data_IF_232083020653
#
_entry.id   IF_232083020653
#
_cell.length_a   1.000
_cell.length_b   1.000
_cell.length_c   1.000
_cell.angle_alpha   90.00
_cell.angle_beta   90.00
_cell.angle_gamma   90.00
#
_symmetry.space_group_name_H-M   'P 1'
#
loop_
_entity.id
_entity.type
_entity.pdbx_description
1 polymer ?
#
# COMPACT_ATOMS: atom_id res chain seq x y z
N UNK A 1 -4.67 -5.72 -11.76
CA UNK A 1 -5.53 -4.36 -11.42
C UNK A 1 -3.73 -3.45 -11.54
N UNK A 2 -4.37 -1.91 -12.27
CA UNK A 2 -2.62 -1.29 -12.47
C UNK A 2 -2.21 -0.78 -10.85
N UNK A 3 -1.06 -0.73 -11.16
CA UNK A 3 -0.16 -0.35 -9.91
C UNK A 3 -0.40 1.11 -9.98
N UNK A 4 -0.51 1.84 -8.88
CA UNK A 4 -0.70 3.47 -8.84
C UNK A 4 0.82 4.30 -8.87
N UNK A 5 0.65 4.89 -9.77
CA UNK A 5 1.67 5.87 -10.72
C UNK A 5 1.64 7.31 -9.82
N UNK A 6 3.18 8.04 -9.53
CA UNK A 6 2.42 9.15 -8.09
C UNK A 6 1.96 9.95 -8.83
N UNK A 7 2.01 10.14 -10.38
CA UNK A 7 1.52 11.32 -11.30
C UNK A 7 -0.63 11.42 -10.61
N UNK A 8 -0.87 10.02 -10.42
CA UNK A 8 -2.22 10.15 -10.32
C UNK A 8 -2.68 10.57 -8.98
N UNK A 9 -1.83 10.22 -7.88
CA UNK A 9 -2.11 10.84 -6.72
C UNK A 9 -1.83 12.51 -5.77
N UNK A 10 -1.85 13.55 -7.15
CA UNK A 10 -1.33 14.58 -6.75
C UNK A 10 -2.39 15.18 -5.83
N UNK A 11 -3.64 15.25 -6.26
CA UNK A 11 -4.67 15.71 -5.16
C UNK A 11 -4.54 15.00 -3.67
N UNK A 12 -4.68 13.73 -3.97
CA UNK A 12 -4.51 12.90 -2.63
C UNK A 12 -3.26 13.19 -1.44
N UNK A 13 -2.04 13.61 -2.18
CA UNK A 13 -1.14 13.85 -1.47
C UNK A 13 -0.96 15.64 -1.11
N UNK A 14 -1.59 16.66 -1.52
CA UNK A 14 -1.91 17.51 -1.05
C UNK A 14 -2.95 17.87 -0.24
N UNK A 15 -4.10 16.93 0.16
CA UNK A 15 -4.98 16.89 1.06
C UNK A 15 -4.80 15.84 2.01
N UNK A 16 -3.54 15.27 1.67
CA UNK A 16 -3.29 14.51 3.31
C UNK A 16 -1.98 15.24 4.20
N UNK A 17 -1.34 16.27 3.26
CA UNK A 17 -0.40 17.03 3.84
C UNK A 17 -1.04 17.79 4.49
N UNK A 18 -1.94 19.14 3.99
CA UNK A 18 -2.73 19.74 4.07
C UNK A 18 -3.00 19.50 5.63
N UNK A 19 -3.96 17.94 5.80
CA UNK A 19 -4.57 17.44 6.61
C UNK A 19 -3.54 17.85 8.19
N UNK A 20 -2.29 16.72 7.89
CA UNK A 20 -1.02 16.94 8.86
C UNK A 20 -0.35 18.21 9.38
N UNK A 21 -0.36 18.99 8.33
CA UNK A 21 0.50 20.61 8.96
C UNK A 21 -0.99 21.34 9.87
N UNK A 22 -2.24 21.45 9.14
CA UNK A 22 -3.21 21.77 9.94
C UNK A 22 -3.23 21.16 11.60
N UNK A 23 -2.93 20.07 11.48
CA UNK A 23 -3.19 19.48 12.78
C UNK A 23 -1.74 19.89 13.76
N UNK A 24 -0.88 19.94 13.73
CA UNK A 24 0.42 20.03 13.78
C UNK A 24 0.58 21.62 13.91
N UNK A 25 0.40 22.38 12.71
CA UNK A 25 1.07 23.88 12.93
C UNK A 25 -0.16 24.68 13.63
N UNK A 26 -1.98 24.16 13.45
CA UNK A 26 -2.65 24.98 13.70
C UNK A 26 -2.16 26.50 13.59
N UNK A 27 -1.79 27.76 14.61
CA UNK A 27 -1.94 28.73 14.64
C UNK A 27 -0.44 29.39 14.51
N UNK A 28 0.55 28.32 14.74
CA UNK A 28 2.11 28.45 14.43
C UNK A 28 2.39 27.85 14.99
N UNK A 29 3.99 27.67 14.57
CA UNK A 29 5.40 26.72 15.82
C UNK A 29 5.78 28.02 17.06
N UNK A 30 5.49 27.68 17.75
CA UNK A 30 6.28 28.99 18.81
C UNK A 30 7.54 28.73 19.32
N UNK A 31 7.73 27.52 18.91
CA UNK A 31 9.27 27.03 19.53
C UNK A 31 10.08 27.02 18.61
N UNK A 32 9.55 27.58 17.21
CA UNK A 32 10.94 27.58 16.08
C UNK A 32 10.37 29.25 15.98
N UNK A 33 10.32 30.16 17.09
CA UNK A 33 10.18 31.45 17.30
C UNK A 33 11.14 32.12 18.06
N UNK A 34 11.95 31.16 18.55
CA UNK A 34 12.61 31.03 19.36
C UNK A 34 14.39 31.38 18.51
N UNK A 35 14.43 30.72 17.29
CA UNK A 35 15.25 31.36 16.43
C UNK A 35 15.24 32.28 15.54
N UNK A 36 16.18 33.33 15.41
CA UNK A 36 16.08 34.42 14.05
C UNK A 36 15.23 34.10 12.88
N UNK A 37 14.33 35.05 12.64
CA UNK A 37 13.63 34.87 11.33
C UNK A 37 14.26 34.98 9.63
N UNK A 38 15.93 35.38 10.09
CA UNK A 38 16.71 35.30 8.83
C UNK A 38 17.71 34.07 8.89
N UNK A 39 17.78 33.49 9.94
CA UNK A 39 18.24 31.87 10.34
C UNK A 39 18.21 31.26 8.87
N UNK A 40 19.41 30.63 8.07
CA UNK A 40 19.44 29.49 6.98
C UNK A 40 20.25 28.29 8.07
N UNK A 41 19.82 27.48 7.53
CA UNK A 41 20.08 25.99 8.09
C UNK A 41 20.23 25.31 6.74
N UNK A 42 20.58 23.88 7.17
CA UNK A 42 20.90 23.05 6.32
C UNK A 42 20.54 21.85 7.49
N UNK A 43 20.20 20.40 6.63
CA UNK A 43 19.30 19.48 7.21
C UNK A 43 19.58 18.27 6.35
N UNK A 44 20.13 16.84 7.05
CA UNK A 44 20.30 15.82 6.89
C UNK A 44 19.18 14.90 7.04
N UNK A 45 18.59 13.81 6.69
CA UNK A 45 17.71 13.24 6.71
C UNK A 45 18.34 11.76 6.86
N UNK A 46 18.65 11.48 7.86
CA UNK A 46 19.22 9.58 7.69
C UNK A 46 17.97 8.50 8.00
N UNK A 47 18.10 7.30 7.43
CA UNK A 47 17.21 5.97 8.26
C UNK A 47 18.59 5.45 8.92
N UNK A 48 17.77 4.90 10.36
CA UNK A 48 18.69 4.19 11.13
C UNK A 48 18.42 2.78 11.14
N UNK A 49 17.54 2.30 10.21
CA UNK A 49 17.08 0.76 9.83
C UNK A 49 17.45 1.06 8.30
N UNK A 50 17.68 -0.43 8.04
CA UNK A 50 17.73 -0.89 6.74
C UNK A 50 15.84 -0.88 6.23
N UNK A 51 15.94 -0.46 5.18
CA UNK A 51 14.34 0.22 4.86
C UNK A 51 14.28 0.22 3.37
N UNK A 52 13.03 -0.08 2.51
CA UNK A 52 12.43 0.40 1.50
C UNK A 52 12.25 1.96 1.48
N UNK A 53 11.91 2.57 0.81
CA UNK A 53 11.80 4.21 0.77
C UNK A 53 10.82 4.49 0.16
N UNK A 54 9.50 4.99 0.43
CA UNK A 54 8.59 5.30 -0.15
C UNK A 54 7.53 6.86 0.84
N UNK A 55 7.31 7.09 0.04
CA UNK A 55 7.03 8.57 0.38
C UNK A 55 7.15 10.49 -0.34
N UNK A 56 8.24 10.28 -0.90
CA UNK A 56 9.49 11.41 -1.22
C UNK A 56 8.08 12.55 -1.62
N UNK A 57 7.33 12.60 -2.73
CA UNK A 57 6.38 12.97 -3.11
C UNK A 57 5.33 14.03 -1.54
N UNK A 58 5.32 12.72 -0.74
CA UNK A 58 4.56 13.77 0.98
C UNK A 58 5.51 14.51 1.07
N UNK A 59 7.03 14.37 1.19
CA UNK A 59 7.82 15.39 2.07
C UNK A 59 8.10 16.45 0.91
N UNK A 60 8.22 16.38 0.03
CA UNK A 60 8.47 17.42 -1.02
C UNK A 60 6.85 18.41 -1.31
N UNK A 61 5.54 17.80 -0.58
CA UNK A 61 4.27 18.74 -0.82
C UNK A 61 4.42 19.41 0.48
N UNK A 62 4.69 18.39 2.11
CA UNK A 62 5.06 19.29 3.18
C UNK A 62 5.73 20.58 3.07
N UNK A 63 7.14 20.22 2.72
CA UNK A 63 7.68 21.72 2.76
C UNK A 63 7.26 22.78 1.68
N UNK A 64 6.61 22.37 0.37
CA UNK A 64 5.78 23.04 -0.47
C UNK A 64 4.68 23.86 0.07
N UNK A 65 4.28 23.25 0.95
CA UNK A 65 3.00 24.09 1.49
C UNK A 65 3.50 24.61 3.03
N UNK A 66 4.22 24.65 3.26
CA UNK A 66 4.82 24.78 4.25
C UNK A 66 5.35 26.38 3.85
N UNK A 67 6.57 26.14 3.38
CA UNK A 67 7.32 27.31 2.87
C UNK A 67 8.14 26.90 1.39
N UNK A 68 8.15 27.36 0.36
CA UNK A 68 8.35 26.85 -1.14
C UNK A 68 9.99 27.54 -1.00
N UNK A 69 10.73 28.26 0.02
CA UNK A 69 12.10 28.77 0.15
C UNK A 69 12.84 27.17 0.46
N UNK A 70 12.40 26.42 1.12
CA UNK A 70 12.66 25.14 1.40
C UNK A 70 13.32 24.67 0.30
N UNK A 71 14.38 24.24 -0.06
CA UNK A 71 15.04 22.99 -1.36
C UNK A 71 15.19 21.82 -0.60
N UNK A 72 14.85 20.75 -1.45
CA UNK A 72 14.98 19.12 -0.91
C UNK A 72 15.53 18.49 -1.80
N UNK A 73 16.72 17.64 -1.23
CA UNK A 73 17.87 17.35 -2.38
C UNK A 73 17.84 15.71 -1.70
N UNK A 74 16.84 14.88 -2.91
CA UNK A 74 16.77 13.75 -2.92
C UNK A 74 18.37 12.91 -3.06
N UNK A 75 18.53 11.95 -2.08
CA UNK A 75 19.91 10.68 -2.81
C UNK A 75 19.40 9.68 -3.12
N UNK A 76 18.03 9.38 -2.73
CA UNK A 76 17.24 8.21 -2.72
C UNK A 76 15.99 8.28 -3.74
N UNK A 77 15.14 7.45 -4.27
CA UNK A 77 14.00 7.58 -5.28
C UNK A 77 12.86 6.31 -4.26
N UNK A 78 11.30 6.86 -4.78
CA UNK A 78 10.83 5.58 -3.97
C UNK A 78 10.67 4.16 -4.47
N UNK A 79 11.43 3.00 -3.72
CA UNK A 79 11.58 1.75 -4.23
C UNK A 79 12.91 1.33 -4.22
N UNK A 80 13.60 2.32 -3.19
CA UNK A 80 15.35 2.18 -3.24
C UNK A 80 15.13 1.55 -2.20
N UNK A 81 16.05 0.05 -1.82
CA UNK A 81 16.98 -0.11 -0.52
C UNK A 81 17.84 0.40 -0.14
N UNK A 82 17.55 0.79 1.17
CA UNK A 82 18.74 1.75 1.70
C UNK A 82 18.95 0.74 3.14
N UNK A 83 20.78 1.13 3.71
CA UNK A 83 20.73 0.78 4.55
C UNK A 83 20.75 1.42 5.93
N UNK A 84 21.34 0.70 6.93
CA UNK A 84 21.10 1.61 8.41
C UNK A 84 22.51 2.73 8.66
N UNK A 85 22.07 4.19 8.92
CA UNK A 85 22.53 5.18 8.97
C UNK A 85 22.88 6.01 7.36
N UNK A 86 22.08 4.97 6.67
CA UNK A 86 22.23 6.26 5.00
C UNK A 86 21.21 6.93 4.99
N UNK A 87 22.07 8.53 4.67
CA UNK A 87 21.81 10.01 4.31
C UNK A 87 20.21 9.74 2.98
N UNK A 88 19.20 10.01 3.16
CA UNK A 88 18.13 9.75 2.16
C UNK A 88 18.14 11.30 1.20
N UNK A 89 18.02 12.30 2.07
CA UNK A 89 17.61 13.75 1.49
C UNK A 89 18.44 14.86 2.76
N UNK A 90 18.58 15.97 1.43
CA UNK A 90 19.30 17.18 2.61
C UNK A 90 18.03 18.11 2.17
N UNK A 91 18.20 18.73 3.46
CA UNK A 91 16.85 19.98 3.46
C UNK A 91 18.15 21.59 3.07
N UNK A 92 17.92 22.71 2.72
CA UNK A 92 18.35 23.59 2.71
C UNK A 92 17.24 25.23 2.94
N UNK A 93 17.38 25.51 3.94
CA UNK A 93 16.33 26.68 3.78
C UNK A 93 15.97 27.63 4.97
N UNK A 94 15.29 28.16 5.53
CA UNK A 94 15.25 29.05 6.52
C UNK A 94 14.73 28.22 7.74
N UNK A 95 15.49 28.24 8.99
CA UNK A 95 15.88 27.42 9.68
C UNK A 95 14.09 26.97 10.83
N UNK A 96 13.57 28.34 10.94
CA UNK A 96 12.66 27.71 11.25
C UNK A 96 11.51 26.70 10.53
N UNK A 97 11.17 27.17 9.32
CA UNK A 97 10.75 26.27 8.43
C UNK A 97 10.86 24.89 7.99
N UNK A 98 12.61 24.43 8.64
CA UNK A 98 12.94 23.23 8.73
C UNK A 98 12.60 22.61 9.82
N UNK A 99 12.69 23.15 10.90
CA UNK A 99 12.25 22.22 12.10
C UNK A 99 10.95 22.46 12.50
N UNK A 100 10.09 23.16 11.48
CA UNK A 100 8.51 23.28 11.66
C UNK A 100 8.19 22.12 10.47
N UNK A 101 8.55 21.71 9.64
CA UNK A 101 8.12 20.80 8.91
C UNK A 101 8.76 19.83 9.36
N UNK A 102 9.44 19.11 9.82
CA UNK A 102 10.25 17.88 10.30
C UNK A 102 9.30 16.67 10.59
N UNK A 103 8.38 17.37 11.66
CA UNK A 103 7.67 15.75 11.98
C UNK A 103 6.28 15.41 11.02
N UNK A 104 6.20 16.32 10.24
CA UNK A 104 5.14 16.09 9.57
C UNK A 104 5.68 15.53 8.02
N UNK A 105 6.70 15.55 7.66
CA UNK A 105 7.50 15.17 6.62
C UNK A 105 7.74 13.40 7.20
N UNK A 106 8.39 13.15 8.04
CA UNK A 106 9.02 12.53 8.65
C UNK A 106 7.93 11.26 8.91
N UNK A 107 6.52 11.75 9.28
CA UNK A 107 5.79 10.97 10.01
C UNK A 107 5.27 10.46 8.16
N UNK A 108 5.46 11.09 7.56
CA UNK A 108 4.65 10.47 5.93
C UNK A 108 6.12 9.45 5.97
N UNK A 109 7.03 9.46 5.59
CA UNK A 109 8.36 9.20 5.12
C UNK A 109 8.26 8.01 6.22
N UNK A 110 8.24 8.04 7.13
CA UNK A 110 8.49 6.43 8.07
C UNK A 110 7.30 5.96 7.70
N UNK A 111 6.41 5.84 8.10
CA UNK A 111 4.80 5.31 7.81
C UNK A 111 4.92 4.61 6.56
N UNK A 112 4.98 5.22 5.27
CA UNK A 112 4.92 4.83 3.92
C UNK A 112 6.16 4.01 3.56
N UNK A 113 7.54 4.12 4.29
CA UNK A 113 8.34 3.40 4.00
C UNK A 113 8.56 1.86 4.57
N UNK A 114 8.11 2.13 6.18
CA UNK A 114 7.66 0.92 6.75
C UNK A 114 6.74 0.05 6.04
N UNK A 115 5.58 0.53 5.45
CA UNK A 115 4.74 -0.72 4.73
C UNK A 115 5.38 -1.21 3.14
N UNK A 116 6.41 -0.37 2.73
CA UNK A 116 7.06 -0.81 1.59
C UNK A 116 8.21 -1.45 1.84
N UNK A 117 8.76 -1.61 3.10
CA UNK A 117 9.66 -2.07 3.75
C UNK A 117 8.98 -3.84 4.01
N UNK A 118 7.87 -3.46 4.59
CA UNK A 118 6.71 -4.99 4.95
C UNK A 118 6.84 -5.57 3.50
N UNK A 119 6.03 -5.03 2.57
CA UNK A 119 5.42 -5.56 1.00
C UNK A 119 6.84 -6.41 0.45
N UNK A 120 7.94 -5.33 0.15
CA UNK A 120 8.76 -6.20 -0.19
C UNK A 120 9.53 -7.34 0.87
N UNK A 121 9.44 -7.43 2.43
CA UNK A 121 9.84 -8.15 3.12
C UNK A 121 8.96 -9.84 2.63
N UNK A 122 7.58 -9.43 1.99
CA UNK A 122 6.92 -10.73 1.51
C UNK A 122 6.99 -10.98 0.22
N UNK A 123 7.47 -10.10 -1.06
CA UNK A 123 8.08 -10.33 -2.36
C UNK A 123 9.47 -11.27 -2.23
N UNK A 124 9.83 -10.94 -0.88
CA UNK A 124 11.21 -11.43 -0.79
C UNK A 124 11.09 -13.25 -0.63
N UNK A 125 10.36 -13.36 -0.11
CA UNK A 125 9.27 -14.46 0.35
C UNK A 125 8.99 -15.74 -0.42
N UNK A 126 8.19 -15.13 -1.77
CA UNK A 126 7.75 -16.28 -2.76
C UNK A 126 9.07 -16.08 -3.82
N UNK A 127 9.58 -14.88 -3.79
CA UNK A 127 10.66 -14.65 -4.73
C UNK A 127 10.42 -16.60 -5.27
N UNK A 128 11.02 -16.25 -6.79
CA UNK A 128 10.92 -17.33 -7.61
C UNK A 128 10.26 -18.54 -8.04
N UNK A 129 8.63 -17.54 -7.34
CA UNK A 129 6.99 -18.52 -7.82
C UNK A 129 6.68 -17.05 -8.59
N UNK A 130 5.71 -17.36 -9.11
CA UNK A 130 5.16 -16.53 -10.10
C UNK A 130 3.79 -15.97 -9.94
N UNK A 131 3.51 -16.06 -8.30
CA UNK A 131 2.78 -15.14 -7.63
C UNK A 131 2.62 -13.91 -7.75
N UNK A 132 1.09 -13.26 -7.48
CA UNK A 132 1.34 -12.02 -7.39
C UNK A 132 0.95 -11.69 -5.73
N UNK A 133 1.58 -10.74 -4.77
CA UNK A 133 1.32 -10.61 -4.05
C UNK A 133 0.15 -9.33 -4.00
N UNK A 134 -1.28 -9.13 -3.36
CA UNK A 134 -2.00 -8.50 -3.10
C UNK A 134 -2.14 -7.68 -2.00
N UNK A 135 -2.25 -6.09 -2.08
CA UNK A 135 -2.70 -5.48 -0.71
C UNK A 135 -4.90 -6.12 -0.40
N UNK A 136 -5.15 -5.11 0.65
CA UNK A 136 -5.88 -4.96 0.89
C UNK A 136 -7.10 -3.66 0.46
N UNK A 137 -8.39 -3.78 1.47
CA UNK A 137 -8.71 -2.49 1.46
C UNK A 137 -8.75 -1.93 2.96
N UNK A 138 -7.81 -3.14 4.03
CA UNK A 138 -7.92 -3.04 5.84
C UNK A 138 -6.63 -1.92 5.35
N UNK A 139 -6.91 -0.77 5.65
CA UNK A 139 -5.69 0.32 5.34
C UNK A 139 -6.09 1.18 6.51
N UNK A 140 -5.17 1.73 6.93
CA UNK A 140 -5.21 2.91 7.49
C UNK A 140 -6.15 4.24 7.63
N UNK A 141 -7.08 4.54 8.25
CA UNK A 141 -8.19 5.61 7.76
C UNK A 141 -7.41 6.62 7.26
N UNK A 142 -8.11 7.69 6.11
CA UNK A 142 -7.48 8.36 4.99
C UNK A 142 -5.99 8.57 4.08
N UNK A 143 -5.53 6.75 4.82
CA UNK A 143 -4.31 6.72 4.17
C UNK A 143 -4.16 5.65 2.65
N UNK A 144 -5.94 5.08 2.45
CA UNK A 144 -5.70 3.93 1.73
C UNK A 144 -4.80 3.90 0.23
N UNK A 145 -5.21 5.19 -0.69
CA UNK A 145 -3.82 5.46 -1.87
C UNK A 145 -2.50 5.57 -1.56
N UNK A 146 -1.73 6.09 -0.55
CA UNK A 146 -0.91 6.62 0.23
C UNK A 146 0.13 4.97 0.50
N UNK A 147 -1.17 4.11 0.99
CA UNK A 147 -0.68 2.89 1.57
C UNK A 147 -0.45 1.82 0.34
N UNK A 148 -1.33 2.16 -0.88
CA UNK A 148 -1.70 0.86 -2.02
C UNK A 148 0.06 1.24 -2.86
N UNK A 149 0.05 2.56 -2.53
CA UNK A 149 1.70 3.38 -3.47
C UNK A 149 2.74 2.44 -3.01
N UNK A 150 2.69 2.48 -1.54
CA UNK A 150 3.88 2.35 -0.87
C UNK A 150 4.08 0.44 -0.71
N UNK A 151 2.89 -0.07 -1.23
CA UNK A 151 2.55 -1.55 -1.04
C UNK A 151 3.31 -1.66 -2.79
N UNK A 152 3.39 -0.83 -3.75
CA UNK A 152 4.00 -1.25 -5.00
C UNK A 152 5.21 -0.16 -5.13
N UNK A 153 5.94 0.25 -4.29
CA UNK A 153 7.17 0.41 -4.14
C UNK A 153 7.82 -0.62 -3.19
N UNK A 154 7.20 -1.44 -2.55
CA UNK A 154 7.38 -2.93 -1.76
C UNK A 154 7.54 -3.67 -3.04
N UNK A 155 7.45 -3.83 -4.10
CA UNK A 155 7.56 -4.86 -5.07
C UNK A 155 5.93 -5.59 -4.90
N UNK A 156 5.25 -5.33 -4.22
CA UNK A 156 3.62 -6.05 -4.51
C UNK A 156 2.91 -5.36 -5.28
N UNK A 157 1.76 -5.62 -5.45
CA UNK A 157 0.68 -5.04 -6.17
C UNK A 157 -0.70 -4.74 -5.77
N UNK A 158 -1.75 -3.65 -6.20
CA UNK A 158 -3.11 -3.28 -5.63
C UNK A 158 -3.84 -4.35 -6.18
N UNK A 159 -4.24 -4.85 -5.55
CA UNK A 159 -6.12 -5.31 -5.34
C UNK A 159 -6.74 -3.82 -5.61
N UNK A 160 -8.08 -3.88 -5.85
CA UNK A 160 -8.76 -2.65 -5.76
C UNK A 160 -8.82 -1.49 -5.22
N UNK A 161 -8.82 -0.77 -5.40
CA UNK A 161 -8.57 0.82 -4.55
C UNK A 161 -10.18 0.81 -3.69
N UNK A 162 -10.91 0.52 -4.20
CA UNK A 162 -12.79 0.92 -3.27
C UNK A 162 -13.34 -0.24 -3.92
N UNK A 163 -14.96 0.09 -3.38
CA UNK A 163 -16.18 -0.56 -3.79
C UNK A 163 -16.46 0.10 -5.29
N UNK A 164 -15.93 0.56 -5.72
CA UNK A 164 -16.55 1.21 -7.68
C UNK A 164 -15.65 1.09 -8.72
N UNK A 165 -14.59 0.10 -8.38
CA UNK A 165 -13.61 -0.59 -9.61
C UNK A 165 -13.71 -1.88 -9.71
N UNK A 166 -14.13 -2.81 -8.87
CA UNK A 166 -14.29 -3.96 -8.64
C UNK A 166 -15.33 -4.61 -7.85
N UNK A 167 -16.38 -5.64 -8.36
CA UNK A 167 -16.91 -6.30 -8.03
C UNK A 167 -16.13 -7.37 -6.59
N UNK A 168 -16.92 -7.67 -5.82
CA UNK A 168 -16.29 -8.79 -4.90
C UNK A 168 -17.32 -9.24 -4.02
N UNK A 169 -17.75 -10.41 -4.54
CA UNK A 169 -19.17 -11.20 -4.06
C UNK A 169 -18.85 -11.65 -3.24
N UNK A 170 -19.30 -11.94 -2.20
CA UNK A 170 -18.93 -12.24 -0.87
C UNK A 170 -20.31 -13.68 -0.22
N UNK A 171 -20.12 -14.36 0.88
CA UNK A 171 -21.24 -15.11 1.18
C UNK A 171 -22.94 -14.42 1.73
N UNK A 172 -22.53 -13.28 1.74
CA UNK A 172 -23.98 -12.15 2.08
C UNK A 172 -24.81 -12.13 1.13
N UNK A 173 -23.34 -11.66 -0.14
CA UNK A 173 -24.14 -11.06 -1.15
C UNK A 173 -25.16 -12.33 -1.95
N UNK A 174 -24.01 -13.49 -2.44
CA UNK A 174 -24.76 -14.58 -2.67
C UNK A 174 -25.78 -15.49 -1.95
N UNK A 175 -26.29 -15.11 -0.60
CA UNK A 175 -27.10 -14.76 -0.17
C UNK A 175 -28.37 -14.15 -0.52
N UNK A 176 -27.93 -13.28 -0.57
CA UNK A 176 -29.14 -12.11 -1.08
C UNK A 176 -29.65 -11.70 -2.31
N UNK A 177 -28.83 -12.48 -2.98
CA UNK A 177 -29.06 -12.94 -4.78
C UNK A 177 -29.48 -13.96 -5.01
N UNK A 178 -29.44 -14.83 -4.14
CA UNK A 178 -30.26 -16.11 -4.74
C UNK A 178 -29.38 -17.09 -4.89
N UNK A 179 -27.87 -17.03 -5.37
CA UNK A 179 -26.94 -17.87 -6.02
C UNK A 179 -25.65 -16.84 -6.63
N UNK A 180 -25.11 -18.04 -6.71
CA UNK A 180 -23.47 -17.43 -7.29
C UNK A 180 -23.83 -17.15 -8.48
N UNK A 181 -24.50 -18.15 -9.72
CA UNK A 181 -24.80 -17.56 -10.95
C UNK A 181 -25.47 -16.07 -11.26
N UNK A 182 -26.67 -15.86 -9.97
CA UNK A 182 -27.31 -15.30 -10.04
C UNK A 182 -26.86 -13.60 -9.97
N UNK A 183 -25.81 -13.84 -8.92
CA UNK A 183 -24.98 -12.33 -8.48
C UNK A 183 -24.09 -12.02 -9.47
N UNK A 184 -23.59 -13.17 -10.24
CA UNK A 184 -22.39 -12.48 -11.19
C UNK A 184 -22.99 -12.28 -12.34
N UNK A 185 -24.36 -12.67 -12.85
CA UNK A 185 -25.21 -12.55 -14.08
C UNK A 185 -25.43 -11.05 -13.91
N UNK A 186 -26.22 -10.95 -12.09
CA UNK A 186 -26.18 -9.55 -11.89
C UNK A 186 -24.92 -8.19 -12.24
N UNK A 187 -24.06 -8.61 -11.67
CA UNK A 187 -22.74 -7.75 -11.65
C UNK A 187 -22.13 -7.39 -13.04
N UNK A 188 -22.67 -8.25 -13.71
CA UNK A 188 -22.26 -8.30 -15.37
C UNK A 188 -23.59 -7.06 -16.27
N UNK A 189 -24.33 -7.65 -15.84
CA UNK A 189 -25.52 -6.55 -16.00
C UNK A 189 -25.06 -4.56 -15.21
N UNK A 190 -24.90 -4.95 -14.41
CA UNK A 190 -24.72 -3.47 -13.47
C UNK A 190 -23.73 -2.43 -13.91
N UNK A 191 -22.44 -3.13 -13.81
CA UNK A 191 -21.27 -2.47 -14.50
C UNK A 191 -20.46 -3.37 -15.74
N UNK A 192 -20.90 -3.72 -16.47
CA UNK A 192 -20.67 -4.04 -18.19
C UNK A 192 -18.61 -3.81 -18.16
N UNK A 193 -17.96 -4.45 -18.14
CA UNK A 193 -16.19 -4.59 -18.22
C UNK A 193 -15.65 -4.07 -17.03
N UNK A 194 -16.47 -4.27 -15.77
CA UNK A 194 -15.95 -4.14 -14.47
C UNK A 194 -15.28 -5.69 -13.97
N UNK A 195 -14.65 -5.59 -13.55
CA UNK A 195 -13.85 -7.30 -13.14
C UNK A 195 -15.07 -7.89 -12.23
N UNK A 196 -15.67 -9.12 -11.88
CA UNK A 196 -16.32 -9.99 -11.20
C UNK A 196 -15.31 -10.64 -10.35
N UNK A 197 -14.86 -10.34 -9.32
CA UNK A 197 -14.48 -11.40 -8.06
C UNK A 197 -15.93 -12.45 -7.02
N UNK A 198 -15.23 -13.36 -6.73
CA UNK A 198 -15.98 -13.83 -6.10
C UNK A 198 -15.63 -15.32 -5.28
N UNK A 199 -16.00 -14.84 -4.20
CA UNK A 199 -14.98 -15.19 -2.47
C UNK A 199 -15.89 -16.71 -2.64
N UNK A 200 -15.58 -18.04 -2.82
CA UNK A 200 -15.80 -19.53 -1.77
C UNK A 200 -15.02 -20.18 -0.92
N UNK A 201 -15.58 -21.17 -0.15
CA UNK A 201 -15.16 -21.64 0.64
C UNK A 201 -15.09 -22.80 0.31
N UNK A 202 -15.44 -23.32 -0.48
CA UNK A 202 -15.23 -24.82 -1.46
C UNK A 202 -15.10 -24.69 -2.42
N UNK A 203 -15.12 -26.66 -2.97
CA UNK A 203 -14.66 -26.61 -4.99
C UNK A 203 -15.79 -27.01 -5.61
N UNK A 204 -16.84 -27.30 -4.61
CA UNK A 204 -17.98 -27.19 -5.35
C UNK A 204 -18.86 -25.01 -5.66
N UNK A 205 -18.72 -24.64 -4.99
CA UNK A 205 -18.65 -22.67 -4.91
C UNK A 205 -17.56 -22.61 -5.98
N UNK A 206 -16.48 -22.94 -5.87
CA UNK A 206 -15.50 -22.61 -7.37
C UNK A 206 -15.72 -23.16 -8.69
N UNK A 207 -16.58 -24.12 -8.60
CA UNK A 207 -17.36 -24.57 -10.10
C UNK A 207 -18.65 -23.72 -10.53
N UNK A 208 -18.99 -23.59 -9.48
CA UNK A 208 -20.04 -22.66 -9.65
C UNK A 208 -19.82 -21.75 -10.23
N UNK A 209 -18.70 -20.81 -9.42
CA UNK A 209 -18.11 -19.09 -9.59
C UNK A 209 -17.32 -19.50 -11.13
N UNK A 210 -17.13 -20.61 -11.72
CA UNK A 210 -15.93 -20.68 -13.12
C UNK A 210 -17.04 -21.11 -13.97
N UNK A 211 -18.15 -21.30 -14.01
CA UNK A 211 -19.56 -21.83 -14.36
C UNK A 211 -20.23 -20.72 -14.85
N UNK A 212 -20.60 -19.65 -13.78
CA UNK A 212 -21.01 -18.20 -14.03
C UNK A 212 -20.11 -17.22 -14.83
N UNK A 213 -18.76 -17.80 -14.89
CA UNK A 213 -17.89 -16.58 -16.12
C UNK A 213 -17.46 -15.35 -15.00
N UNK A 214 -16.97 -15.80 -13.63
CA UNK A 214 -16.04 -15.02 -12.52
C UNK A 214 -14.40 -14.63 -13.08
N UNK A 215 -14.13 -13.26 -13.22
CA UNK A 215 -13.22 -13.25 -13.43
C UNK A 215 -11.64 -13.82 -12.74
N UNK A 216 -12.12 -13.55 -11.55
CA UNK A 216 -10.68 -14.10 -10.53
C UNK A 216 -12.21 -14.94 -9.31
N UNK A 217 -11.79 -15.55 -8.83
CA UNK A 217 -12.21 -16.26 -7.67
C UNK A 217 -11.28 -16.57 -6.48
N UNK A 218 -11.46 -16.25 -5.28
CA UNK A 218 -10.75 -15.87 -3.60
C UNK A 218 -11.62 -17.07 -3.10
N UNK A 219 -9.95 -17.92 -2.79
CA UNK A 219 -10.11 -19.05 -2.02
C UNK A 219 -10.28 -18.66 -0.77
N UNK A 220 -11.08 -18.67 -0.08
CA UNK A 220 -11.15 -18.15 1.29
C UNK A 220 -10.69 -19.69 2.50
N UNK A 221 -9.73 -19.57 3.00
CA UNK A 221 -9.58 -20.68 4.18
C UNK A 221 -9.48 -22.06 3.33
N UNK A 222 -8.89 -22.13 2.52
CA UNK A 222 -8.85 -23.72 1.54
C UNK A 222 -7.53 -24.18 2.07
N UNK A 223 -7.63 -25.53 2.20
CA UNK A 223 -6.51 -26.16 2.68
C UNK A 223 -5.32 -26.10 1.48
N UNK A 224 -4.66 -26.59 1.59
CA UNK A 224 -3.64 -26.88 0.34
C UNK A 224 -3.52 -27.92 -0.70
N UNK A 225 -4.24 -28.40 -0.27
CA UNK A 225 -4.48 -30.15 -1.32
C UNK A 225 -6.08 -29.31 -2.37
N UNK A 226 -6.70 -28.90 -1.51
CA UNK A 226 -7.90 -28.00 -2.26
C UNK A 226 -7.17 -26.77 -2.95
N UNK A 227 -6.60 -26.11 -2.48
CA UNK A 227 -5.88 -25.13 -3.71
C UNK A 227 -4.98 -25.68 -4.76
N UNK A 228 -4.16 -27.02 -4.36
CA UNK A 228 -3.72 -27.31 -5.86
C UNK A 228 -5.06 -28.24 -6.50
N UNK A 229 -5.85 -28.57 -6.21
CA UNK A 229 -6.56 -29.56 -7.01
C UNK A 229 -7.90 -27.96 -7.47
N UNK A 230 -8.08 -26.97 -6.52
CA UNK A 230 -8.50 -25.66 -7.37
C UNK A 230 -7.33 -25.03 -8.43
N UNK A 231 -6.49 -24.98 -8.84
CA UNK A 231 -5.97 -24.51 -10.00
C UNK A 231 -5.71 -25.85 -11.03
N UNK A 232 -6.15 -26.88 -10.57
CA UNK A 232 -6.36 -27.91 -11.88
C UNK A 232 -7.78 -27.63 -12.01
N UNK A 233 -8.75 -27.43 -11.61
CA UNK A 233 -9.84 -27.69 -12.00
C UNK A 233 -10.02 -26.25 -12.62
N UNK A 234 -9.26 -24.96 -12.73
CA UNK A 234 -9.87 -23.61 -12.84
C UNK A 234 -9.24 -23.91 -14.53
N UNK A 235 -7.79 -24.62 -14.81
CA UNK A 235 -7.30 -24.69 -15.60
C UNK A 235 -7.29 -23.45 -17.02
N UNK A 236 -6.58 -22.24 -16.20
CA UNK A 236 -7.03 -21.15 -16.83
C UNK A 236 -8.36 -19.91 -17.09
N UNK A 237 -9.38 -20.87 -16.77
CA UNK A 237 -10.49 -20.08 -17.01
C UNK A 237 -10.95 -18.82 -16.08
N UNK A 238 -9.94 -18.37 -14.54
CA UNK A 238 -9.97 -17.68 -13.97
C UNK A 238 -8.93 -17.52 -13.56
N UNK A 239 -8.85 -16.52 -12.69
CA UNK A 239 -7.54 -15.82 -12.00
C UNK A 239 -7.98 -16.43 -10.61
N UNK A 240 -6.86 -17.06 -9.87
CA UNK A 240 -7.43 -17.49 -8.09
C UNK A 240 -6.47 -16.72 -7.44
N UNK A 241 -7.16 -16.58 -6.41
CA UNK A 241 -6.62 -15.52 -5.47
C UNK A 241 -6.67 -16.42 -3.90
N UNK A 242 -5.82 -16.79 -3.50
CA UNK A 242 -5.80 -17.26 -1.83
C UNK A 242 -5.81 -15.92 -0.84
N UNK A 243 -6.96 -16.46 -0.19
CA UNK A 243 -7.27 -15.36 1.45
C UNK A 243 -7.42 -16.00 2.52
N UNK A 244 -6.93 -15.81 3.82
CA UNK A 244 -7.42 -16.39 4.65
C UNK A 244 -6.35 -17.05 5.55
N UNK A 245 -5.56 -17.11 6.74
CA UNK A 245 -4.06 -17.69 7.44
C UNK A 245 -3.06 -17.64 6.83
N UNK A 246 -2.79 -16.63 6.24
CA UNK A 246 -1.66 -16.12 5.50
C UNK A 246 -1.04 -15.42 6.53
N UNK A 247 0.35 -16.05 7.22
CA UNK A 247 1.45 -15.74 7.59
C UNK A 247 3.10 -16.06 7.09
N UNK A 248 4.27 -15.59 7.84
CA UNK A 248 5.24 -15.75 7.73
C UNK A 248 5.70 -17.23 7.19
N UNK A 249 4.80 -18.87 7.69
CA UNK A 249 5.13 -19.77 8.30
C UNK A 249 4.70 -20.26 6.65
N UNK A 250 3.07 -19.88 6.64
CA UNK A 250 2.37 -20.00 4.99
C UNK A 250 2.47 -19.68 4.27
N UNK A 251 3.03 -18.45 4.07
CA UNK A 251 3.03 -17.84 2.55
C UNK A 251 3.72 -18.38 1.30
N UNK A 252 4.57 -18.88 1.59
CA UNK A 252 5.75 -19.90 0.68
C UNK A 252 4.77 -21.06 0.08
N UNK A 253 4.74 -21.33 1.02
CA UNK A 253 3.85 -23.38 1.05
C UNK A 253 2.37 -22.86 0.28
N UNK A 254 1.83 -21.75 0.79
CA UNK A 254 0.46 -21.23 -0.68
C UNK A 254 1.24 -20.74 -1.65
N UNK A 255 1.82 -20.01 -1.99
CA UNK A 255 2.47 -19.41 -3.33
C UNK A 255 3.14 -20.69 -3.90
N UNK A 256 3.97 -22.01 -3.56
CA UNK A 256 3.75 -22.77 -4.59
C UNK A 256 2.49 -23.81 -4.53
N UNK A 257 1.36 -23.74 -4.29
CA UNK A 257 0.38 -24.47 -4.68
C UNK A 257 -0.18 -23.79 -6.31
N UNK A 258 0.49 -22.76 -6.91
CA UNK A 258 -0.06 -22.48 -8.33
C UNK A 258 -1.21 -21.42 -8.41
N UNK A 259 -1.66 -20.87 -7.20
CA UNK A 259 -2.29 -19.78 -7.67
C UNK A 259 -2.00 -18.82 -8.09
N UNK A 260 -2.59 -17.40 -8.45
CA UNK A 260 -2.04 -16.06 -9.14
C UNK A 260 -2.00 -15.36 -8.30
N UNK A 261 -3.04 -15.57 -7.43
CA UNK A 261 -2.74 -14.23 -6.00
C UNK A 261 -2.61 -15.02 -5.01
N UNK A 262 -2.11 -14.06 -3.94
CA UNK A 262 -2.09 -13.81 -2.43
C UNK A 262 -2.79 -12.58 -2.03
N UNK A 263 -3.51 -13.18 -1.24
CA UNK A 263 -3.99 -11.01 -0.51
C UNK A 263 -3.59 -11.40 1.03
N UNK A 264 -2.96 -10.09 0.89
CA UNK A 264 -1.98 -9.76 2.35
C UNK A 264 -2.00 -8.74 3.37
N UNK A 265 -3.03 -8.44 3.98
CA UNK A 265 -3.98 -7.37 5.13
C UNK A 265 -3.00 -6.77 5.83
N UNK A 266 -1.63 -7.30 6.36
CA UNK A 266 -0.68 -7.02 7.12
C UNK A 266 -0.15 -6.20 6.79
N UNK A 267 0.26 -6.35 5.21
CA UNK A 267 1.25 -5.42 4.93
C UNK A 267 0.45 -3.78 5.04
N UNK A 268 -0.76 -3.70 5.20
CA UNK A 268 -1.30 -2.16 4.97
C UNK A 268 -2.05 -1.72 6.36
N UNK A 269 -2.50 -2.74 7.30
CA UNK A 269 -3.02 -2.82 8.75
C UNK A 269 -2.23 -2.29 9.44
N UNK A 270 -1.34 -3.18 9.38
CA UNK A 270 0.11 -3.48 10.54
C UNK A 270 1.32 -2.70 10.16
N UNK A 271 1.53 -1.83 10.66
CA UNK A 271 2.45 -0.72 10.76
C UNK A 271 3.69 -0.48 11.49
N UNK A 272 4.94 -0.82 10.78
CA UNK A 272 6.13 -0.80 11.68
C UNK A 272 6.77 0.36 11.07
N UNK A 273 6.62 1.62 11.59
CA UNK A 273 7.51 2.88 11.10
C UNK A 273 9.30 2.59 10.97
N UNK A 274 9.65 3.25 9.79
CA UNK A 274 10.99 3.15 9.94
C UNK A 274 11.56 4.27 10.68
N UNK A 275 12.46 4.14 11.56
CA UNK A 275 13.25 4.51 12.02
C UNK A 275 14.01 5.75 11.23
N UNK A 276 13.67 6.94 11.38
CA UNK A 276 14.20 7.82 10.89
C UNK A 276 15.02 9.32 11.50
N UNK A 277 16.16 10.20 11.27
CA UNK A 277 16.32 11.35 12.25
C UNK A 277 16.88 12.34 11.18
N UNK A 278 16.48 13.86 11.47
CA UNK A 278 17.02 14.84 10.81
C UNK A 278 18.13 15.12 12.11
N UNK A 279 18.69 15.70 11.50
CA UNK A 279 20.35 16.34 12.17
C UNK A 279 19.98 17.36 11.87
N UNK A 280 20.08 19.01 11.75
CA UNK A 280 20.04 20.37 11.49
C UNK A 280 21.69 20.48 11.92
N UNK A 281 22.24 21.03 10.82
CA UNK A 281 23.50 21.19 10.88
C UNK A 281 23.73 23.35 10.32
N UNK A 282 24.33 24.26 10.88
CA UNK A 282 24.24 25.96 10.70
C UNK A 282 25.35 26.02 9.97
#
# INVERSE_FOLDING_TARGET
>A
MPNLRIADLTAEIEANVRRALLEDVGSGDITAQLIPAERLAKATIISRDAAVIAGTAWVDTVFRQLDPRVAVHWQVTDGDRVSANQALFHLEGPARSLLTGERSALNFLQMLSGVATRAQYFADMVSGTQVKLLDTRKTLPGLRLAQKYAVTCGGCHNHRIGLYDTFLIKENHIAACGGIAQAVEAAHRIAPGKPVEVEVESLSELKQALDAGADIIMLDELSLDDMREAVRLTAGRARLEASGGINDDTLRVIAETGVDYISIGAMTKDVKAVDLSMRLSL
#
